data_IF_263113331039
#
_entry.id   IF_263113331039
#
_cell.length_a   1.000
_cell.length_b   1.000
_cell.length_c   1.000
_cell.angle_alpha   90.00
_cell.angle_beta   90.00
_cell.angle_gamma   90.00
#
_symmetry.space_group_name_H-M   'P 1'
#
loop_
_entity.id
_entity.type
_entity.pdbx_description
1 polymer ?
#
# COMPACT_ATOMS: atom_id res chain seq x y z
N UNK A 1 -0.09 -29.95 -57.96
CA UNK A 1 0.18 -28.31 -58.10
C UNK A 1 -1.12 -27.80 -57.28
N UNK A 2 -1.53 -28.17 -56.11
CA UNK A 2 -2.55 -28.18 -55.36
C UNK A 2 -2.59 -27.75 -53.35
N UNK A 3 -1.77 -27.51 -53.50
CA UNK A 3 -0.79 -27.25 -51.80
C UNK A 3 -0.97 -25.49 -51.98
N UNK A 4 -1.26 -24.77 -53.09
CA UNK A 4 -0.64 -23.59 -52.49
C UNK A 4 -2.22 -22.86 -52.50
N UNK A 5 -3.35 -22.71 -52.78
CA UNK A 5 -4.60 -22.10 -53.00
C UNK A 5 -4.95 -22.39 -52.00
N UNK A 6 -5.01 -22.79 -51.01
CA UNK A 6 -6.00 -23.01 -49.03
C UNK A 6 -5.53 -21.56 -48.00
N UNK A 7 -4.81 -20.75 -48.68
CA UNK A 7 -4.24 -19.38 -48.06
C UNK A 7 -5.09 -18.29 -48.00
N UNK A 8 -6.09 -18.41 -49.17
CA UNK A 8 -6.77 -17.42 -49.69
C UNK A 8 -8.54 -17.30 -48.75
N UNK A 9 -8.63 -16.52 -47.53
CA UNK A 9 -9.63 -16.37 -47.01
C UNK A 9 -8.91 -15.90 -45.41
N UNK A 10 -9.68 -14.68 -44.90
CA UNK A 10 -9.46 -13.43 -44.77
C UNK A 10 -8.62 -12.55 -44.11
N UNK A 11 -8.16 -11.58 -44.95
CA UNK A 11 -6.45 -10.49 -43.85
C UNK A 11 -7.73 -10.00 -43.15
N UNK A 12 -6.78 -10.59 -41.53
CA UNK A 12 -7.54 -9.63 -40.33
C UNK A 12 -7.33 -8.37 -40.72
N UNK A 13 -8.37 -7.85 -40.94
CA UNK A 13 -8.27 -6.43 -41.14
C UNK A 13 -8.38 -5.46 -39.27
N UNK A 14 -6.76 -5.16 -39.59
CA UNK A 14 -6.62 -3.97 -38.15
C UNK A 14 -7.49 -2.86 -38.12
N UNK A 15 -8.09 -2.54 -37.05
CA UNK A 15 -8.58 -1.04 -37.17
C UNK A 15 -7.41 -0.05 -37.36
N UNK A 16 -7.39 1.11 -38.13
CA UNK A 16 -6.62 2.43 -38.07
C UNK A 16 -6.44 2.75 -36.82
N UNK A 17 -5.07 4.01 -37.16
CA UNK A 17 -4.78 4.72 -35.77
C UNK A 17 -6.17 5.85 -35.27
N UNK A 18 -6.71 5.64 -36.25
CA UNK A 18 -8.02 7.35 -36.07
C UNK A 18 -9.30 6.21 -34.99
N UNK A 19 -9.48 5.18 -36.26
CA UNK A 19 -10.64 4.13 -34.94
C UNK A 19 -9.97 3.85 -33.74
N UNK A 20 -9.04 3.37 -33.48
CA UNK A 20 -8.66 3.48 -32.20
C UNK A 20 -8.52 4.30 -31.21
N UNK A 21 -8.27 5.81 -31.97
CA UNK A 21 -8.14 6.78 -30.98
C UNK A 21 -9.72 6.94 -30.69
N UNK A 22 -10.71 6.96 -31.39
CA UNK A 22 -12.39 7.27 -31.28
C UNK A 22 -12.68 6.75 -30.38
N UNK A 23 -12.33 5.52 -30.64
CA UNK A 23 -12.62 4.07 -29.64
C UNK A 23 -11.92 4.35 -28.50
N UNK A 24 -11.16 4.96 -27.83
CA UNK A 24 -9.94 5.17 -26.94
C UNK A 24 -11.00 6.20 -25.66
N UNK A 25 -11.38 7.58 -26.79
CA UNK A 25 -11.96 8.58 -26.52
C UNK A 25 -12.88 7.94 -25.44
N UNK A 26 -13.97 6.99 -25.55
CA UNK A 26 -15.00 6.27 -25.05
C UNK A 26 -14.52 5.71 -23.90
N UNK A 27 -13.13 5.34 -24.04
CA UNK A 27 -12.61 4.89 -22.62
C UNK A 27 -12.10 5.87 -21.39
N UNK A 28 -12.02 7.34 -21.88
CA UNK A 28 -11.86 8.49 -20.78
C UNK A 28 -12.92 8.77 -19.64
N UNK A 29 -12.28 8.94 -18.75
CA UNK A 29 -13.56 9.29 -17.61
C UNK A 29 -13.59 11.11 -17.93
N UNK A 30 -14.43 12.04 -18.00
CA UNK A 30 -14.72 12.91 -17.85
C UNK A 30 -13.56 13.79 -17.20
N UNK A 31 -12.81 14.59 -18.21
CA UNK A 31 -11.20 14.78 -17.13
C UNK A 31 -11.83 15.99 -17.30
N UNK A 32 -12.08 16.71 -16.00
CA UNK A 32 -12.37 17.45 -15.37
C UNK A 32 -10.59 18.27 -15.81
N UNK A 33 -10.34 19.78 -16.21
CA UNK A 33 -8.99 20.20 -16.61
C UNK A 33 -9.05 20.83 -15.61
N UNK A 34 -8.07 20.14 -14.61
CA UNK A 34 -7.24 20.57 -13.67
C UNK A 34 -5.94 21.06 -14.20
N UNK A 35 -5.72 21.52 -15.16
CA UNK A 35 -4.18 21.91 -15.70
C UNK A 35 -4.14 22.99 -14.93
N UNK A 36 -3.07 22.96 -14.21
CA UNK A 36 -2.52 24.07 -13.41
C UNK A 36 -1.23 23.80 -14.18
N UNK A 37 -0.27 25.08 -14.41
CA UNK A 37 0.93 24.77 -15.35
C UNK A 37 2.45 23.71 -14.53
N UNK A 38 1.57 23.50 -13.21
CA UNK A 38 2.77 22.96 -12.42
C UNK A 38 2.38 21.19 -12.39
N UNK A 39 1.79 20.59 -13.75
CA UNK A 39 2.22 19.17 -13.68
C UNK A 39 1.76 18.31 -12.95
N UNK A 40 0.53 18.85 -12.04
CA UNK A 40 -0.63 18.50 -11.61
C UNK A 40 -2.03 17.62 -12.49
N UNK A 41 -2.10 16.46 -12.58
CA UNK A 41 -3.56 15.99 -13.36
C UNK A 41 -4.58 15.26 -12.00
N UNK A 42 -5.65 15.87 -12.31
CA UNK A 42 -6.57 15.33 -11.06
C UNK A 42 -7.63 14.70 -11.27
N UNK A 43 -8.48 13.85 -11.47
CA UNK A 43 -9.75 13.16 -11.81
C UNK A 43 -10.72 13.29 -10.95
N UNK A 44 -11.83 13.80 -11.26
CA UNK A 44 -13.03 13.14 -10.72
C UNK A 44 -13.34 12.20 -10.25
N UNK A 45 -13.23 12.12 -8.60
CA UNK A 45 -13.75 10.72 -8.53
C UNK A 45 -14.93 10.22 -8.54
N UNK A 46 -15.90 10.62 -9.03
CA UNK A 46 -17.14 10.18 -9.25
C UNK A 46 -17.03 9.88 -10.63
N UNK A 47 -16.76 10.76 -11.93
CA UNK A 47 -16.88 10.69 -13.12
C UNK A 47 -16.20 9.33 -13.06
N UNK A 48 -14.99 9.06 -12.54
CA UNK A 48 -14.13 7.66 -12.61
C UNK A 48 -14.48 6.53 -11.97
N UNK A 49 -15.49 6.37 -11.04
CA UNK A 49 -16.09 5.54 -10.45
C UNK A 49 -17.15 5.30 -11.71
N UNK A 50 -18.28 5.96 -11.94
CA UNK A 50 -19.01 5.40 -12.52
C UNK A 50 -18.93 5.16 -14.14
N UNK A 51 -17.87 5.53 -14.54
CA UNK A 51 -17.14 4.76 -15.53
C UNK A 51 -16.85 3.26 -15.30
N UNK A 52 -16.05 3.03 -14.32
CA UNK A 52 -15.65 1.77 -13.79
C UNK A 52 -17.02 0.66 -14.00
N UNK A 53 -18.09 1.76 -13.08
CA UNK A 53 -18.89 1.03 -12.82
C UNK A 53 -19.90 0.88 -13.76
N UNK A 54 -20.02 1.38 -14.39
CA UNK A 54 -20.87 1.33 -16.31
C UNK A 54 -19.89 0.13 -17.00
N UNK A 55 -18.57 0.25 -17.13
CA UNK A 55 -18.10 -1.19 -17.56
C UNK A 55 -18.10 -2.66 -16.95
N UNK A 56 -18.14 -2.27 -15.88
CA UNK A 56 -18.54 -3.69 -14.99
C UNK A 56 -19.92 -3.94 -15.00
N UNK A 57 -20.88 -3.10 -15.54
CA UNK A 57 -22.37 -3.91 -15.63
C UNK A 57 -22.56 -4.02 -17.60
N UNK A 58 -21.98 -3.74 -18.15
CA UNK A 58 -21.28 -3.79 -19.62
C UNK A 58 -20.44 -5.62 -19.88
N UNK A 59 -19.85 -5.91 -18.79
CA UNK A 59 -19.60 -7.03 -18.80
C UNK A 59 -20.71 -7.85 -18.39
N UNK A 60 -21.43 -7.36 -16.89
CA UNK A 60 -22.11 -8.62 -16.94
C UNK A 60 -23.29 -8.83 -17.53
N UNK A 61 -23.75 -7.83 -18.38
CA UNK A 61 -24.62 -7.47 -19.10
C UNK A 61 -24.34 -8.59 -20.64
N UNK A 62 -22.80 -8.71 -21.04
CA UNK A 62 -22.39 -9.42 -21.81
C UNK A 62 -22.88 -11.22 -21.45
N UNK A 63 -22.42 -11.23 -20.18
CA UNK A 63 -22.68 -12.58 -19.61
C UNK A 63 -23.96 -12.57 -19.34
N UNK A 64 -25.09 -12.71 -19.73
CA UNK A 64 -26.47 -12.05 -19.61
C UNK A 64 -26.96 -12.15 -18.17
N UNK A 65 -26.22 -11.59 -17.47
CA UNK A 65 -26.53 -11.55 -15.54
C UNK A 65 -27.44 -10.06 -15.12
N UNK A 66 -28.53 -9.98 -15.12
CA UNK A 66 -29.35 -9.40 -14.92
C UNK A 66 -29.03 -8.21 -13.10
N UNK A 67 -28.66 -6.81 -13.97
CA UNK A 67 -28.00 -5.66 -12.86
C UNK A 67 -29.23 -5.06 -12.40
N UNK A 68 -30.03 -5.38 -11.16
CA UNK A 68 -30.54 -4.04 -10.68
C UNK A 68 -30.06 -2.63 -10.45
N UNK A 69 -31.03 -1.34 -10.58
CA UNK A 69 -31.00 -0.29 -10.31
C UNK A 69 -30.20 0.35 -9.09
N UNK A 70 -30.02 -0.64 -8.01
CA UNK A 70 -29.74 -0.42 -6.94
C UNK A 70 -28.51 -0.84 -5.86
N UNK A 71 -27.21 -0.80 -6.03
CA UNK A 71 -26.27 -1.08 -6.11
C UNK A 71 -25.54 -0.71 -4.99
N UNK A 72 -24.41 -1.85 -4.76
CA UNK A 72 -23.60 -1.36 -3.36
C UNK A 72 -22.02 -1.53 -4.14
N UNK A 73 -21.04 -0.93 -4.13
CA UNK A 73 -19.77 -0.82 -4.88
C UNK A 73 -19.27 -0.46 -3.87
N UNK A 74 -17.82 -1.67 -4.25
CA UNK A 74 -16.88 -1.10 -2.64
C UNK A 74 -15.14 -1.23 -3.39
N UNK A 75 -14.66 -0.30 -2.87
CA UNK A 75 -13.24 -0.10 -3.29
C UNK A 75 -12.50 0.13 -2.34
N UNK A 76 -10.87 0.00 -2.69
CA UNK A 76 -9.70 0.34 -2.15
C UNK A 76 -9.38 1.77 -2.52
N UNK A 77 -8.82 2.22 -1.87
CA UNK A 77 -7.86 3.62 -2.19
C UNK A 77 -6.42 4.56 -1.27
N UNK A 78 -5.54 5.00 -2.02
CA UNK A 78 -4.65 5.51 -1.62
C UNK A 78 -3.73 6.05 -2.38
N UNK A 79 -2.42 6.60 -1.82
CA UNK A 79 -1.37 7.04 -2.37
C UNK A 79 0.09 6.34 -2.19
N UNK A 80 1.09 7.02 -2.94
CA UNK A 80 2.21 6.14 -2.87
C UNK A 80 3.44 7.36 -3.78
N UNK A 81 4.71 7.57 -3.39
CA UNK A 81 5.83 8.43 -3.71
C UNK A 81 6.48 7.68 -4.34
N UNK A 82 6.90 7.69 -5.47
CA UNK A 82 7.85 7.10 -6.66
C UNK A 82 8.92 8.33 -6.83
N UNK A 83 10.19 7.91 -6.24
CA UNK A 83 11.58 8.87 -6.52
C UNK A 83 12.29 7.81 -8.25
N UNK A 84 13.07 8.92 -8.36
CA UNK A 84 14.18 8.39 -9.48
C UNK A 84 13.78 8.25 -10.99
N UNK A 85 12.35 9.11 -11.07
CA UNK A 85 12.08 9.01 -12.56
C UNK A 85 12.81 10.45 -13.56
N UNK A 86 12.99 9.66 -14.70
CA UNK A 86 13.72 10.63 -15.53
C UNK A 86 13.35 11.63 -16.09
N UNK A 87 14.43 12.92 -15.77
CA UNK A 87 13.92 14.47 -16.02
C UNK A 87 14.00 14.58 -17.51
N UNK A 88 12.85 15.07 -17.59
CA UNK A 88 12.76 15.80 -19.23
C UNK A 88 13.04 16.91 -19.77
N UNK A 89 14.07 17.19 -19.90
CA UNK A 89 14.92 18.87 -20.46
C UNK A 89 13.81 19.49 -21.45
N UNK A 90 12.38 20.05 -21.30
CA UNK A 90 11.45 20.76 -22.57
C UNK A 90 11.93 22.07 -21.87
N UNK A 91 11.74 22.84 -23.10
CA UNK A 91 11.91 24.45 -22.79
C UNK A 91 10.90 25.13 -22.20
N UNK A 92 9.73 24.54 -22.14
CA UNK A 92 8.49 25.14 -21.69
C UNK A 92 8.02 25.11 -20.40
N UNK A 93 8.26 23.60 -19.56
CA UNK A 93 8.15 23.03 -18.45
C UNK A 93 9.41 22.45 -17.69
N UNK A 94 9.61 22.65 -17.23
CA UNK A 94 11.01 22.59 -16.99
C UNK A 94 10.99 21.80 -15.03
N UNK A 95 10.56 20.34 -15.41
CA UNK A 95 10.58 19.38 -14.30
C UNK A 95 11.55 19.66 -13.35
N UNK A 96 11.68 19.93 -12.54
CA UNK A 96 12.85 20.27 -11.49
C UNK A 96 12.72 18.96 -10.42
N UNK A 97 11.86 18.23 -10.27
CA UNK A 97 11.43 16.87 -9.46
C UNK A 97 11.87 15.90 -10.02
N UNK A 98 12.54 14.74 -9.53
CA UNK A 98 12.92 13.44 -9.88
C UNK A 98 11.68 12.28 -9.39
N UNK A 99 10.82 12.98 -8.75
CA UNK A 99 9.89 12.17 -7.95
C UNK A 99 8.42 12.21 -8.75
N UNK A 100 7.93 11.64 -8.69
CA UNK A 100 5.96 11.60 -8.68
C UNK A 100 5.38 11.16 -7.67
N UNK A 101 4.43 11.49 -7.23
CA UNK A 101 3.31 11.11 -6.01
C UNK A 101 2.17 10.43 -6.73
N UNK A 102 1.30 9.59 -6.79
CA UNK A 102 0.02 9.28 -7.27
C UNK A 102 -1.07 8.53 -6.21
N UNK A 103 -2.16 9.14 -6.66
CA UNK A 103 -3.28 8.72 -5.87
C UNK A 103 -3.84 7.50 -6.89
N UNK A 104 -4.60 6.63 -6.14
CA UNK A 104 -5.25 5.94 -7.22
C UNK A 104 -6.18 5.09 -6.09
N UNK A 105 -7.36 4.29 -6.81
CA UNK A 105 -8.23 3.20 -6.62
C UNK A 105 -8.11 1.83 -7.08
N UNK A 106 -8.78 1.22 -6.57
CA UNK A 106 -8.82 -0.17 -7.16
C UNK A 106 -10.58 -0.52 -6.63
N UNK A 107 -11.28 -1.42 -7.87
CA UNK A 107 -12.48 -1.58 -7.17
C UNK A 107 -12.29 -2.76 -6.81
N UNK A 108 -13.46 -3.45 -6.37
CA UNK A 108 -13.21 -4.78 -5.02
C UNK A 108 -14.54 -5.35 -5.10
N UNK A 109 -15.54 -5.18 -5.28
CA UNK A 109 -17.09 -5.82 -5.66
C UNK A 109 -18.03 -4.83 -6.10
N UNK A 110 -18.96 -5.37 -6.99
CA UNK A 110 -20.32 -4.41 -6.97
C UNK A 110 -21.08 -5.88 -6.37
N UNK A 111 -21.95 -5.62 -5.68
CA UNK A 111 -23.60 -6.04 -5.25
C UNK A 111 -24.70 -5.53 -5.38
N UNK A 112 -25.80 -6.56 -5.26
CA UNK A 112 -27.25 -5.99 -5.35
C UNK A 112 -27.30 -5.42 -3.94
N UNK A 113 -28.60 -4.30 -3.75
CA UNK A 113 -29.08 -4.01 -2.47
C UNK A 113 -28.96 -4.71 -1.53
N UNK A 114 -29.53 -6.09 -2.27
CA UNK A 114 -30.05 -7.22 -2.00
C UNK A 114 -29.08 -8.22 -1.28
N UNK A 115 -27.98 -7.99 -1.35
CA UNK A 115 -26.57 -8.73 -0.76
C UNK A 115 -26.02 -9.69 -1.82
N UNK A 116 -26.86 -9.58 -2.95
CA UNK A 116 -26.27 -10.20 -4.02
C UNK A 116 -24.79 -9.94 -4.96
N UNK A 117 -23.66 -10.51 -4.55
CA UNK A 117 -22.84 -10.19 -5.28
C UNK A 117 -22.58 -11.03 -6.81
N UNK A 118 -22.69 -9.66 -7.71
CA UNK A 118 -22.50 -9.07 -9.33
C UNK A 118 -21.29 -9.79 -9.93
N UNK A 119 -20.54 -8.81 -8.62
CA UNK A 119 -19.01 -8.85 -9.76
C UNK A 119 -17.83 -8.93 -8.55
N UNK A 120 -16.90 -9.33 -8.88
CA UNK A 120 -15.55 -9.34 -7.46
C UNK A 120 -14.11 -9.18 -8.45
N UNK A 121 -13.73 -8.54 -7.80
CA UNK A 121 -12.43 -8.44 -8.62
C UNK A 121 -11.09 -9.81 -8.10
N UNK A 122 -10.72 -10.92 -8.72
CA UNK A 122 -10.29 -11.74 -8.32
C UNK A 122 -8.91 -11.65 -8.03
N UNK A 123 -8.62 -9.74 -8.53
CA UNK A 123 -6.86 -10.14 -8.71
C UNK A 123 -6.73 -8.38 -7.72
N UNK A 124 -7.61 -8.15 -6.59
CA UNK A 124 -7.29 -6.99 -5.92
C UNK A 124 -5.67 -6.10 -6.09
N UNK A 125 -5.12 -6.62 -6.15
CA UNK A 125 -3.44 -6.25 -6.11
C UNK A 125 -3.05 -6.48 -7.34
N UNK A 126 -3.37 -6.53 -8.34
CA UNK A 126 -3.01 -6.43 -9.78
C UNK A 126 -3.04 -5.12 -10.36
N UNK A 127 -1.69 -4.75 -10.68
CA UNK A 127 -1.96 -2.73 -11.59
C UNK A 127 -3.10 -3.19 -11.77
N UNK A 128 -3.61 -4.19 -12.84
CA UNK A 128 -4.44 -3.76 -14.29
C UNK A 128 -5.90 -3.23 -14.03
N UNK A 129 -5.89 -3.46 -12.55
CA UNK A 129 -7.20 -2.84 -11.60
C UNK A 129 -7.03 -1.67 -10.79
N UNK A 130 -5.54 -0.82 -11.11
CA UNK A 130 -5.36 0.07 -10.43
C UNK A 130 -5.89 1.43 -11.32
N UNK A 131 -6.58 2.29 -10.87
CA UNK A 131 -7.01 3.33 -11.40
C UNK A 131 -6.62 4.79 -10.86
N UNK A 132 -5.73 5.38 -11.70
CA UNK A 132 -5.40 6.59 -11.24
C UNK A 132 -6.43 7.83 -11.21
N UNK A 133 -6.52 8.38 -9.63
CA UNK A 133 -7.38 9.59 -9.54
C UNK A 133 -6.29 11.11 -9.88
N UNK A 134 -4.74 11.05 -9.08
CA UNK A 134 -4.00 11.94 -9.46
C UNK A 134 -2.80 11.35 -9.70
N UNK A 135 -2.55 12.38 -10.49
CA UNK A 135 -0.98 12.04 -10.84
C UNK A 135 0.02 13.76 -10.38
N UNK A 136 0.49 13.53 -9.99
CA UNK A 136 1.81 14.80 -9.61
C UNK A 136 2.82 14.49 -9.53
N UNK A 137 3.65 15.87 -10.03
CA UNK A 137 5.33 15.55 -10.05
C UNK A 137 5.99 16.38 -9.26
N UNK A 138 5.76 15.57 -7.74
CA UNK A 138 6.60 16.22 -6.45
C UNK A 138 6.79 15.07 -5.62
N UNK A 139 7.28 15.61 -4.95
CA UNK A 139 7.97 14.85 -3.71
C UNK A 139 7.24 14.66 -2.49
N UNK A 140 6.94 13.00 -2.49
CA UNK A 140 5.71 13.36 -1.04
C UNK A 140 6.04 14.19 -0.19
N UNK A 141 5.67 15.12 0.50
CA UNK A 141 5.93 16.05 1.59
C UNK A 141 4.28 16.59 2.41
N UNK A 142 4.76 16.22 3.47
CA UNK A 142 3.50 16.85 4.66
C UNK A 142 2.14 18.28 3.88
N UNK A 143 3.23 18.63 3.43
CA UNK A 143 1.79 19.79 2.56
C UNK A 143 1.79 19.31 1.27
N UNK A 144 1.93 18.09 0.48
CA UNK A 144 1.19 18.02 -0.74
C UNK A 144 0.16 16.83 0.07
N UNK A 145 0.64 16.14 0.90
CA UNK A 145 -0.31 15.17 1.88
C UNK A 145 -1.59 16.12 2.20
N UNK A 146 -1.37 17.45 2.75
CA UNK A 146 -2.83 17.93 3.03
C UNK A 146 -3.45 18.65 1.72
N UNK A 147 -2.52 18.95 0.76
CA UNK A 147 -3.16 19.40 -0.55
C UNK A 147 -4.40 17.71 -1.05
N UNK A 148 -3.63 16.60 -1.29
CA UNK A 148 -4.54 16.20 -1.83
C UNK A 148 -5.36 15.77 -0.76
N UNK A 149 -5.12 15.25 0.60
CA UNK A 149 -6.08 14.59 1.49
C UNK A 149 -7.76 15.75 1.77
N UNK A 150 -6.79 17.25 1.16
CA UNK A 150 -8.31 18.21 0.89
C UNK A 150 -8.98 18.62 0.21
N UNK A 151 -8.55 17.82 -1.10
CA UNK A 151 -9.16 17.75 -2.06
C UNK A 151 -9.93 16.08 -2.74
N UNK A 152 -9.55 15.19 -1.88
CA UNK A 152 -10.01 13.75 -1.89
C UNK A 152 -11.26 13.60 -0.78
N UNK A 153 -10.98 14.18 0.64
CA UNK A 153 -11.37 13.63 1.62
C UNK A 153 -13.20 13.95 1.84
N UNK A 154 -12.84 15.21 1.53
CA UNK A 154 -14.21 15.80 1.50
C UNK A 154 -15.19 14.96 0.36
N UNK A 155 -14.83 14.60 -0.86
CA UNK A 155 -15.92 14.03 -1.73
C UNK A 155 -16.13 12.43 -1.59
N UNK A 156 -15.00 11.74 -0.76
CA UNK A 156 -14.78 10.65 -0.63
C UNK A 156 -15.69 10.09 0.42
N UNK A 157 -15.76 11.02 1.49
CA UNK A 157 -16.74 11.26 2.50
C UNK A 157 -18.48 11.57 2.26
N UNK A 158 -18.67 12.28 1.39
CA UNK A 158 -20.13 12.84 0.44
C UNK A 158 -20.24 11.61 -0.22
N UNK A 159 -19.48 10.74 -0.55
CA UNK A 159 -19.87 9.54 -1.76
C UNK A 159 -20.38 8.43 -0.47
N UNK A 160 -19.33 8.60 0.52
CA UNK A 160 -19.76 7.23 1.68
C UNK A 160 -21.05 7.17 2.39
N UNK A 161 -21.48 8.54 2.63
CA UNK A 161 -22.82 8.86 3.49
C UNK A 161 -24.34 9.46 2.27
N UNK A 162 -23.94 9.52 1.25
CA UNK A 162 -25.03 9.85 0.76
C UNK A 162 -25.06 8.84 -1.11
N UNK A 163 -24.04 8.23 -1.16
CA UNK A 163 -24.22 7.54 -2.69
C UNK A 163 -23.73 8.52 -3.72
N UNK A 164 -24.44 7.83 -4.72
CA UNK A 164 -24.47 8.42 -5.95
C UNK A 164 -25.14 7.87 -6.93
N UNK A 165 -26.01 8.61 -8.21
CA UNK A 165 -26.63 8.17 -9.67
C UNK A 165 -26.17 8.24 -10.58
N UNK A 166 -26.78 7.70 -11.54
CA UNK A 166 -26.17 7.67 -12.77
C UNK A 166 -26.69 6.49 -13.98
N UNK A 167 -26.95 7.39 -15.16
CA UNK A 167 -27.69 6.91 -15.99
C UNK A 167 -27.02 6.04 -16.91
N UNK A 168 -27.59 4.83 -17.39
CA UNK A 168 -26.48 3.61 -18.63
C UNK A 168 -28.02 3.30 -18.94
N UNK A 169 -27.45 2.87 -20.64
CA UNK A 169 -29.26 2.15 -21.12
C UNK A 169 -30.29 2.17 -20.77
N UNK A 170 -30.60 3.85 -20.72
CA UNK A 170 -32.04 3.71 -20.12
C UNK A 170 -32.22 3.71 -19.06
N UNK A 171 -31.28 3.31 -18.08
CA UNK A 171 -31.74 2.81 -16.24
C UNK A 171 -30.46 4.09 -15.97
N UNK A 172 -31.43 4.67 -14.61
CA UNK A 172 -30.66 5.24 -13.59
C UNK A 172 -30.54 3.92 -12.61
N UNK A 173 -29.59 4.10 -12.32
CA UNK A 173 -28.63 3.73 -11.16
C UNK A 173 -28.23 4.20 -10.24
N UNK A 174 -28.87 3.76 -8.77
CA UNK A 174 -28.48 4.33 -8.01
C UNK A 174 -27.52 3.73 -6.83
N UNK A 175 -26.51 3.94 -6.53
CA UNK A 175 -25.00 3.52 -5.71
C UNK A 175 -24.87 3.58 -4.64
N UNK A 176 -24.91 2.92 -3.28
CA UNK A 176 -23.90 3.24 -2.39
C UNK A 176 -22.61 2.97 -2.33
N UNK A 177 -21.65 3.43 -2.31
CA UNK A 177 -20.32 3.54 -2.25
C UNK A 177 -19.33 3.11 -0.51
N UNK A 178 -18.63 2.22 -0.92
CA UNK A 178 -17.91 2.07 0.73
C UNK A 178 -16.44 2.12 -0.02
N UNK A 179 -15.74 2.96 0.78
CA UNK A 179 -14.41 3.49 0.05
C UNK A 179 -13.37 3.48 1.50
N UNK A 180 -12.26 2.14 1.24
CA UNK A 180 -11.41 1.34 2.11
C UNK A 180 -9.97 2.31 1.84
N UNK A 181 -9.50 3.07 2.48
CA UNK A 181 -8.70 3.76 2.80
C UNK A 181 -7.03 2.63 2.84
N UNK A 182 -7.22 1.95 2.28
CA UNK A 182 -5.78 0.84 3.16
C UNK A 182 -4.61 0.73 2.02
N UNK A 183 -4.23 1.46 0.83
CA UNK A 183 -3.53 1.40 -0.43
C UNK A 183 -2.29 2.09 0.25
N UNK A 184 -1.89 2.56 1.10
CA UNK A 184 -0.67 3.44 1.78
C UNK A 184 0.01 2.94 2.75
N UNK A 185 1.33 2.96 3.01
CA UNK A 185 2.27 2.75 3.33
C UNK A 185 2.42 2.83 5.04
N UNK A 186 3.43 2.11 5.76
CA UNK A 186 3.14 2.98 7.09
C UNK A 186 3.80 4.16 7.69
N UNK A 187 4.84 5.03 6.54
CA UNK A 187 5.31 5.84 6.73
C UNK A 187 3.77 7.59 6.19
N UNK A 188 3.58 6.98 4.98
CA UNK A 188 2.21 8.14 5.32
C UNK A 188 1.33 7.77 6.16
N UNK A 189 0.96 6.45 6.70
CA UNK A 189 0.15 6.59 7.57
C UNK A 189 0.50 7.14 9.05
N UNK A 190 1.62 7.20 8.99
CA UNK A 190 2.20 7.63 10.36
C UNK A 190 1.91 9.25 10.47
N UNK A 191 2.43 9.61 8.88
CA UNK A 191 1.89 11.35 9.18
C UNK A 191 0.19 11.47 9.05
N UNK A 192 -0.23 10.97 8.37
CA UNK A 192 -1.71 11.42 8.34
C UNK A 192 -2.36 11.45 10.11
N UNK A 193 -1.83 9.75 10.66
CA UNK A 193 -2.59 10.29 12.02
C UNK A 193 -2.12 10.81 12.98
N UNK A 194 -0.91 11.95 12.32
CA UNK A 194 0.19 12.66 13.56
C UNK A 194 0.29 11.55 14.64
N UNK A 195 0.38 10.82 14.40
CA UNK A 195 1.21 9.67 15.31
C UNK A 195 2.87 8.99 14.96
N UNK A 196 3.31 9.99 15.05
CA UNK A 196 5.23 10.06 14.47
C UNK A 196 5.74 9.25 15.96
N UNK A 197 5.50 9.32 17.04
CA UNK A 197 6.15 8.78 18.65
C UNK A 197 5.51 7.79 18.84
N UNK A 198 4.13 6.89 17.93
CA UNK A 198 3.31 6.14 18.62
C UNK A 198 4.84 5.07 18.14
N UNK A 199 4.34 3.45 19.05
CA UNK A 199 5.09 2.46 18.88
C UNK A 199 4.01 2.15 18.06
N UNK A 200 2.70 1.94 17.95
CA UNK A 200 1.86 1.26 17.36
C UNK A 200 0.80 1.97 16.51
N UNK A 201 0.69 2.46 15.48
CA UNK A 201 -0.59 2.84 14.91
C UNK A 201 -2.36 2.45 14.80
N UNK A 202 -2.56 1.37 15.13
CA UNK A 202 -3.46 0.08 15.48
C UNK A 202 -3.88 0.15 17.27
N UNK A 203 -3.16 0.56 18.15
CA UNK A 203 -3.13 0.41 19.49
C UNK A 203 -2.63 1.11 20.32
N UNK A 204 -2.60 1.17 21.66
CA UNK A 204 -2.24 2.31 22.60
C UNK A 204 -0.78 1.41 22.83
N UNK A 205 -0.76 0.41 23.03
CA UNK A 205 0.38 -0.70 23.72
C UNK A 205 2.05 -0.50 23.49
N UNK A 206 2.28 -0.54 24.28
CA UNK A 206 4.25 -0.11 23.67
C UNK A 206 5.16 -1.15 23.73
N UNK A 207 6.57 -0.46 22.70
CA UNK A 207 7.38 -1.49 22.54
C UNK A 207 8.30 -2.26 23.69
N UNK A 208 8.39 -1.47 24.75
CA UNK A 208 8.67 -1.84 26.34
C UNK A 208 7.94 -3.08 26.49
N UNK A 209 6.68 -2.75 26.53
CA UNK A 209 5.53 -3.85 26.89
C UNK A 209 5.82 -5.40 26.17
N UNK A 210 6.26 -5.11 24.46
CA UNK A 210 6.28 -6.59 23.77
C UNK A 210 7.22 -7.51 24.28
N UNK A 211 7.73 -7.44 25.34
CA UNK A 211 8.61 -8.44 25.54
C UNK A 211 8.07 -9.00 26.79
N UNK A 212 6.91 -8.67 27.33
CA UNK A 212 6.53 -9.66 28.54
C UNK A 212 5.39 -10.71 27.48
N UNK A 213 5.93 -11.48 27.63
CA UNK A 213 5.19 -13.20 27.45
C UNK A 213 3.96 -13.14 27.62
N UNK A 214 3.53 -13.10 28.90
CA UNK A 214 2.06 -13.36 29.47
C UNK A 214 1.65 -11.72 29.48
N UNK A 215 1.95 -10.77 29.35
CA UNK A 215 0.78 -9.95 28.16
C UNK A 215 0.31 -10.20 26.56
N UNK A 216 1.42 -10.30 26.03
CA UNK A 216 1.53 -11.20 24.57
C UNK A 216 0.27 -11.76 23.88
N UNK A 217 -0.06 -13.08 25.46
CA UNK A 217 -0.38 -13.72 24.75
C UNK A 217 -2.16 -13.96 25.37
N UNK A 218 -2.55 -12.54 26.14
CA UNK A 218 -3.36 -11.87 26.03
C UNK A 218 -4.26 -11.46 24.94
N UNK A 219 -5.70 -11.85 24.76
CA UNK A 219 -6.12 -11.90 23.71
C UNK A 219 -6.89 -10.02 23.17
N UNK A 220 -6.46 -9.45 24.44
CA UNK A 220 -7.11 -7.82 24.35
C UNK A 220 -5.53 -7.17 24.28
N UNK A 221 -4.76 -7.93 24.16
CA UNK A 221 -3.28 -6.94 24.33
C UNK A 221 -2.92 -5.94 23.48
N UNK A 222 -3.37 -6.39 22.04
CA UNK A 222 -3.33 -5.86 21.22
C UNK A 222 -4.63 -5.55 20.10
N UNK A 223 -5.47 -5.50 20.44
CA UNK A 223 -6.56 -4.64 20.79
C UNK A 223 -6.61 -3.22 19.60
N UNK A 224 -7.17 -3.49 18.59
CA UNK A 224 -7.72 -2.22 17.81
C UNK A 224 -8.14 -1.04 18.38
N UNK A 225 -7.75 -0.08 19.22
CA UNK A 225 -8.44 0.79 20.29
C UNK A 225 -8.01 2.62 19.54
N UNK A 226 -7.28 2.54 19.02
CA UNK A 226 -6.56 3.76 18.41
C UNK A 226 -7.92 4.51 17.16
N UNK A 227 -8.73 5.56 17.45
CA UNK A 227 -9.59 5.63 16.07
C UNK A 227 -9.28 7.39 15.42
N UNK A 228 -9.41 8.15 14.78
CA UNK A 228 -9.28 9.48 13.60
C UNK A 228 -9.70 10.24 14.96
N UNK A 229 -10.91 9.83 15.42
CA UNK A 229 -11.78 10.62 16.05
C UNK A 229 -11.32 10.72 17.54
N UNK A 230 -10.49 9.77 18.42
CA UNK A 230 -10.06 9.77 19.54
C UNK A 230 -8.44 10.88 19.40
N UNK A 231 -7.94 10.37 18.16
CA UNK A 231 -6.04 11.14 17.84
C UNK A 231 -6.60 12.68 17.89
N UNK A 232 -8.11 13.20 17.18
CA UNK A 232 -8.09 14.26 16.54
C UNK A 232 -8.45 15.16 17.97
N UNK A 233 -9.60 14.34 18.57
CA UNK A 233 -10.01 15.13 20.24
C UNK A 233 -8.22 14.95 21.57
N UNK A 234 -7.65 14.05 21.46
CA UNK A 234 -6.72 14.34 21.63
C UNK A 234 -5.63 15.55 21.37
N UNK A 235 -5.36 15.53 19.68
CA UNK A 235 -4.52 16.61 19.47
C UNK A 235 -5.12 17.88 19.99
N UNK A 236 -6.75 18.18 19.96
CA UNK A 236 -7.04 19.40 20.47
C UNK A 236 -7.08 19.28 21.98
N UNK A 237 -7.27 18.50 22.32
CA UNK A 237 -6.69 18.66 24.22
C UNK A 237 -5.02 19.38 24.14
N UNK A 238 -4.29 18.75 23.33
CA UNK A 238 -2.97 19.24 23.58
C UNK A 238 -2.44 20.20 22.45
N UNK A 239 -3.22 20.59 21.86
CA UNK A 239 -2.42 22.08 21.12
C UNK A 239 -2.43 23.13 22.06
N UNK A 240 -1.16 24.19 21.48
CA UNK A 240 -1.56 25.60 22.16
C UNK A 240 -1.92 26.06 21.24
N UNK A 241 -1.78 27.99 21.44
CA UNK A 241 -2.37 28.77 20.67
C UNK A 241 -1.58 28.99 19.63
N UNK A 242 -0.77 28.38 19.28
CA UNK A 242 0.27 28.29 18.50
C UNK A 242 -0.12 26.93 17.56
N UNK A 243 -1.12 26.70 17.47
CA UNK A 243 -1.19 25.52 16.75
C UNK A 243 -0.35 24.27 16.91
N UNK A 244 0.62 24.22 17.86
CA UNK A 244 1.66 23.24 18.11
C UNK A 244 1.66 22.28 19.37
N UNK A 245 1.88 21.08 19.33
CA UNK A 245 2.03 20.12 20.40
C UNK A 245 3.34 20.07 21.36
N UNK A 246 3.49 20.50 22.35
CA UNK A 246 4.51 20.66 23.17
C UNK A 246 4.82 19.05 23.87
N UNK A 247 6.23 18.82 23.31
CA UNK A 247 6.77 17.21 23.11
C UNK A 247 7.52 17.78 24.48
N UNK A 248 7.50 16.45 25.56
CA UNK A 248 8.38 16.35 26.67
C UNK A 248 9.12 15.43 26.48
N UNK A 249 10.27 14.86 27.37
CA UNK A 249 10.56 13.88 27.57
C UNK A 249 9.68 12.84 28.84
N UNK A 250 9.63 11.34 28.03
CA UNK A 250 8.81 10.87 28.53
C UNK A 250 7.19 11.06 29.12
N UNK A 251 6.31 11.54 27.97
CA UNK A 251 5.07 12.43 27.93
C UNK A 251 4.14 11.61 27.53
N UNK A 252 4.97 10.33 27.04
CA UNK A 252 4.22 8.83 26.21
C UNK A 252 2.24 9.14 26.35
N UNK A 253 2.35 8.75 27.94
CA UNK A 253 0.95 8.64 28.70
C UNK A 253 0.09 9.73 28.48
N UNK A 254 0.56 10.67 27.94
CA UNK A 254 -0.40 12.37 27.59
C UNK A 254 -0.52 12.05 26.30
N UNK A 255 1.01 12.01 25.60
CA UNK A 255 0.37 12.05 23.41
C UNK A 255 0.16 10.39 23.10
N UNK A 256 0.12 10.02 23.73
CA UNK A 256 0.22 8.13 23.15
C UNK A 256 0.88 8.37 21.88
N UNK A 257 1.51 8.39 21.95
CA UNK A 257 2.58 8.90 20.52
C UNK A 257 2.41 10.34 19.65
N UNK A 258 1.51 10.56 20.07
CA UNK A 258 0.84 11.94 18.89
C UNK A 258 2.20 13.04 18.74
N UNK A 259 1.99 13.67 17.53
CA UNK A 259 3.58 14.26 17.26
C UNK A 259 2.90 15.61 16.45
N UNK A 260 1.86 15.18 15.56
CA UNK A 260 1.35 16.42 14.76
C UNK A 260 0.07 16.65 15.04
N UNK A 261 -0.65 17.63 14.04
CA UNK A 261 -2.27 17.07 13.82
C UNK A 261 -2.30 16.14 12.71
N UNK A 262 -3.06 15.12 13.34
CA UNK A 262 -4.04 14.81 11.88
C UNK A 262 -4.62 14.88 10.83
N UNK A 263 -3.71 14.58 9.64
CA UNK A 263 -4.38 14.98 8.48
C UNK A 263 -5.35 14.14 7.99
N UNK A 264 -5.90 13.00 8.13
CA UNK A 264 -7.29 12.55 7.55
C UNK A 264 -8.03 12.07 9.33
N UNK A 265 -9.11 12.36 8.43
CA UNK A 265 -10.04 11.89 9.46
C UNK A 265 -10.36 10.50 9.59
N UNK A 266 -9.82 9.78 8.74
CA UNK A 266 -9.99 8.66 8.22
C UNK A 266 -9.51 7.29 9.46
N UNK A 267 -10.52 6.12 9.66
CA UNK A 267 -9.19 5.41 10.79
C UNK A 267 -8.15 5.13 9.78
N UNK A 268 -6.94 4.73 10.67
CA UNK A 268 -6.21 3.94 9.56
C UNK A 268 -6.03 2.45 10.27
N UNK A 269 -6.97 1.69 10.24
CA UNK A 269 -7.02 0.15 10.81
C UNK A 269 -6.72 -0.95 9.67
N UNK A 270 -5.73 -0.71 9.20
CA UNK A 270 -5.03 -1.60 8.10
C UNK A 270 -3.86 -2.38 8.10
N UNK A 271 -3.62 -3.69 7.37
CA UNK A 271 -2.06 -4.05 7.64
C UNK A 271 -1.47 -3.91 6.53
N UNK A 272 -0.28 -3.11 6.56
CA UNK A 272 0.34 -2.62 5.31
C UNK A 272 1.18 -4.41 4.95
N UNK A 273 0.31 -5.39 4.41
CA UNK A 273 1.05 -6.61 4.13
C UNK A 273 2.26 -6.52 3.59
N UNK A 274 2.60 -5.79 2.58
CA UNK A 274 3.78 -5.67 1.62
C UNK A 274 5.33 -4.97 2.33
N UNK A 275 4.89 -4.27 3.27
CA UNK A 275 5.83 -3.57 4.31
C UNK A 275 5.72 -4.35 5.19
N UNK A 276 4.85 -5.42 5.98
CA UNK A 276 4.61 -6.43 7.10
C UNK A 276 6.02 -7.75 6.95
N UNK A 277 6.05 -8.08 5.04
CA UNK A 277 6.87 -9.20 4.80
C UNK A 277 8.83 -8.08 4.90
N UNK A 278 8.53 -6.81 4.41
CA UNK A 278 9.79 -6.20 4.15
C UNK A 278 10.55 -6.41 6.39
N UNK A 279 9.54 -5.78 6.62
CA UNK A 279 9.95 -5.13 8.20
C UNK A 279 10.35 -6.75 8.96
N UNK A 280 9.29 -7.75 8.45
CA UNK A 280 9.78 -9.35 9.62
C UNK A 280 10.96 -9.46 8.86
N UNK A 281 11.12 -9.47 7.90
CA UNK A 281 12.69 -10.28 6.92
C UNK A 281 13.72 -9.58 8.03
N UNK A 282 13.73 -7.91 8.19
CA UNK A 282 14.38 -7.24 8.66
C UNK A 282 14.56 -7.63 10.06
N UNK A 283 13.68 -7.58 10.80
CA UNK A 283 13.86 -8.14 12.30
C UNK A 283 14.26 -9.82 12.35
N UNK A 284 14.07 -10.34 11.59
CA UNK A 284 14.30 -12.01 11.62
C UNK A 284 16.17 -11.79 11.25
N UNK A 285 16.48 -11.02 10.28
CA UNK A 285 17.91 -11.09 9.63
C UNK A 285 18.62 -10.12 10.97
N UNK A 286 17.80 -8.99 11.59
CA UNK A 286 18.82 -8.73 12.44
C UNK A 286 19.33 -9.86 14.08
N UNK A 287 18.12 -10.57 14.49
CA UNK A 287 18.29 -12.13 15.16
C UNK A 287 19.22 -12.68 15.19
N UNK A 288 19.58 -12.93 13.37
CA UNK A 288 20.46 -14.19 13.11
C UNK A 288 21.73 -13.45 13.31
N UNK A 289 22.09 -12.24 12.52
CA UNK A 289 23.16 -11.49 12.79
C UNK A 289 24.00 -11.42 14.11
N UNK A 290 22.80 -10.83 15.08
CA UNK A 290 23.23 -10.94 16.93
C UNK A 290 23.66 -11.83 17.21
N UNK A 291 22.39 -13.28 17.21
CA UNK A 291 23.28 -14.57 17.17
C UNK A 291 24.64 -14.89 16.66
N UNK A 292 24.51 -15.26 15.27
CA UNK A 292 26.05 -15.22 14.59
C UNK A 292 26.97 -14.22 15.08
N UNK A 293 26.68 -13.46 15.23
CA UNK A 293 28.15 -12.22 16.19
C UNK A 293 27.93 -12.33 17.53
N UNK A 294 27.50 -13.58 17.97
CA UNK A 294 27.45 -13.71 19.42
C UNK A 294 27.44 -12.39 20.55
N UNK A 295 26.53 -11.98 20.21
CA UNK A 295 25.69 -10.53 20.60
C UNK A 295 24.02 -10.60 21.32
N UNK A 296 24.35 -10.94 22.11
CA UNK A 296 23.16 -10.94 22.84
C UNK A 296 22.00 -9.95 23.26
N UNK A 297 22.84 -8.63 22.95
CA UNK A 297 22.17 -6.90 23.28
C UNK A 297 21.47 -6.47 21.90
N UNK A 298 20.28 -5.70 22.00
CA UNK A 298 19.70 -5.63 20.56
C UNK A 298 20.44 -4.25 20.18
N UNK A 299 21.15 -3.11 21.03
CA UNK A 299 21.85 -2.25 20.61
C UNK A 299 23.00 -2.29 20.29
N UNK A 300 23.54 -1.76 18.87
CA UNK A 300 24.23 -1.70 18.06
C UNK A 300 25.33 -0.48 18.32
N UNK A 301 25.63 -0.34 19.45
CA UNK A 301 26.34 0.72 19.95
C UNK A 301 28.01 0.03 20.23
N UNK A 302 28.84 0.81 19.72
CA UNK A 302 30.85 0.99 20.19
C UNK A 302 31.03 0.53 18.55
N UNK A 303 31.91 0.66 18.75
CA UNK A 303 32.88 0.08 16.92
C UNK A 303 32.96 -1.23 17.35
N UNK A 304 33.93 -1.75 18.60
CA UNK A 304 33.32 -2.88 18.63
C UNK A 304 32.76 -3.83 17.92
N UNK A 305 31.00 -3.55 18.50
CA UNK A 305 29.45 -4.31 18.39
C UNK A 305 29.44 -4.05 16.65
N UNK A 306 29.85 -3.02 16.51
CA UNK A 306 29.18 -2.61 14.96
C UNK A 306 30.19 -3.06 13.79
N UNK A 307 31.48 -3.63 14.31
CA UNK A 307 32.33 -4.44 13.17
C UNK A 307 31.99 -6.02 13.73
N UNK A 308 31.61 -6.28 14.39
CA UNK A 308 31.11 -7.72 14.51
C UNK A 308 29.87 -8.09 13.69
N UNK A 309 28.65 -7.02 13.83
CA UNK A 309 27.94 -7.27 13.52
C UNK A 309 28.16 -6.97 11.89
N UNK A 310 28.72 -5.97 11.28
CA UNK A 310 29.35 -6.17 9.68
C UNK A 310 29.73 -7.26 9.43
N UNK A 311 30.40 -8.06 10.01
CA UNK A 311 31.48 -9.27 9.38
C UNK A 311 29.94 -10.39 9.31
N UNK A 312 29.03 -10.23 10.77
CA UNK A 312 28.22 -11.10 10.82
C UNK A 312 27.37 -11.27 9.48
N UNK A 313 26.71 -9.96 9.33
CA UNK A 313 25.75 -9.56 7.90
C UNK A 313 26.47 -10.05 7.10
N UNK A 314 27.71 -9.54 6.41
CA UNK A 314 28.26 -10.13 4.86
C UNK A 314 28.32 -11.43 4.80
N UNK A 315 28.88 -12.29 6.50
CA UNK A 315 28.69 -13.58 6.49
C UNK A 315 27.39 -14.60 6.08
N UNK A 316 26.15 -13.88 7.03
CA UNK A 316 25.39 -14.52 6.74
C UNK A 316 24.40 -14.06 5.30
N UNK A 317 24.57 -13.28 4.97
CA UNK A 317 23.62 -12.39 3.32
C UNK A 317 24.42 -13.40 1.74
N UNK A 318 25.78 -14.06 2.66
CA UNK A 318 26.46 -14.68 1.23
C UNK A 318 25.67 -16.12 1.18
N UNK A 319 25.93 -16.65 2.32
CA UNK A 319 25.20 -18.14 2.73
C UNK A 319 23.82 -17.66 2.63
N UNK A 320 23.00 -16.89 2.36
CA UNK A 320 21.51 -17.18 2.28
C UNK A 320 21.54 -17.03 0.65
N UNK A 321 22.32 -15.84 0.15
CA UNK A 321 22.14 -15.56 -1.61
C UNK A 321 22.93 -17.13 -1.69
N UNK A 322 24.03 -17.64 -1.64
CA UNK A 322 24.52 -19.18 -2.04
C UNK A 322 23.23 -20.35 -2.34
N UNK A 323 22.54 -20.61 -0.62
CA UNK A 323 22.11 -21.56 -0.28
C UNK A 323 20.45 -21.38 -0.65
N UNK A 324 20.19 -19.93 -1.31
CA UNK A 324 18.66 -19.76 -1.95
C UNK A 324 18.46 -18.49 -3.15
N UNK A 325 19.17 -18.25 -3.43
CA UNK A 325 19.40 -17.08 -4.09
C UNK A 325 19.19 -15.63 -4.05
N UNK A 326 18.48 -15.47 -2.50
CA UNK A 326 17.81 -14.53 -2.61
C UNK A 326 18.63 -13.46 -2.10
N UNK A 327 18.99 -12.31 -2.58
CA UNK A 327 19.87 -11.19 -2.43
C UNK A 327 19.21 -10.07 -1.34
N UNK A 328 19.35 -10.51 0.06
CA UNK A 328 18.55 -9.14 1.42
C UNK A 328 19.63 -8.46 2.07
N UNK A 329 19.10 -6.95 2.62
CA UNK A 329 19.90 -6.45 3.36
C UNK A 329 20.88 -5.61 2.40
N UNK A 330 21.21 -5.85 1.53
CA UNK A 330 22.33 -4.87 0.24
C UNK A 330 21.50 -3.86 -0.10
N UNK A 331 22.54 -3.16 -0.28
CA UNK A 331 22.12 -1.82 -1.14
C UNK A 331 21.57 -2.08 -2.76
N UNK A 332 20.24 -1.30 -3.00
CA UNK A 332 19.95 -0.91 -4.04
C UNK A 332 21.57 -0.49 -5.15
N UNK A 333 21.51 -1.24 -6.13
CA UNK A 333 22.23 -1.00 -7.04
C UNK A 333 22.12 0.01 -7.83
N UNK A 334 20.97 0.82 -7.72
CA UNK A 334 20.57 1.98 -8.27
C UNK A 334 21.20 3.51 -7.44
N UNK A 335 22.05 2.72 -6.37
CA UNK A 335 22.41 3.52 -5.40
C UNK A 335 21.57 4.78 -4.38
N UNK A 336 20.23 4.94 -4.27
CA UNK A 336 19.24 5.57 -4.49
C UNK A 336 17.90 5.20 -2.91
N UNK A 337 18.84 4.93 -1.72
CA UNK A 337 18.53 4.58 -0.06
C UNK A 337 17.73 3.36 0.13
N UNK A 338 17.36 2.42 -0.85
CA UNK A 338 16.59 1.55 -0.30
C UNK A 338 17.73 -0.01 -0.49
N UNK A 339 17.21 -1.25 0.41
CA UNK A 339 17.62 -2.14 0.40
C UNK A 339 17.32 -2.82 -0.38
N UNK A 340 17.98 -4.06 -1.09
CA UNK A 340 17.52 -5.03 -1.90
C UNK A 340 16.33 -6.58 -1.53
N UNK A 341 15.85 -5.76 -0.17
CA UNK A 341 14.78 -6.60 0.50
C UNK A 341 13.45 -5.86 0.23
N UNK A 342 12.75 -6.74 -1.04
CA UNK A 342 11.26 -6.62 -1.48
C UNK A 342 10.93 -7.23 -0.80
N UNK A 343 9.32 -7.05 -0.97
CA UNK A 343 7.78 -7.68 -0.55
C UNK A 343 7.69 -9.53 -1.58
N UNK A 344 8.32 -9.23 -2.50
CA UNK A 344 8.74 -9.91 -3.44
C UNK A 344 9.77 -11.17 -3.03
N UNK A 345 10.89 -10.75 -2.34
CA UNK A 345 11.92 -11.71 -1.93
C UNK A 345 11.05 -11.96 -0.51
N UNK A 346 10.37 -11.21 0.25
CA UNK A 346 9.94 -11.49 1.85
C UNK A 346 8.89 -12.44 1.69
N UNK A 347 8.19 -13.25 0.73
CA UNK A 347 7.33 -14.17 0.34
C UNK A 347 7.87 -15.46 -0.04
N UNK A 348 9.22 -15.39 -0.83
CA UNK A 348 10.13 -16.45 -0.84
C UNK A 348 10.79 -16.43 0.50
N UNK A 349 11.22 -15.44 0.96
CA UNK A 349 11.89 -15.52 2.41
C UNK A 349 11.10 -16.55 3.50
N UNK A 350 9.89 -16.33 3.98
CA UNK A 350 8.85 -16.71 4.56
C UNK A 350 8.26 -18.58 3.64
N UNK A 351 8.83 -18.72 2.77
CA UNK A 351 8.16 -20.13 2.41
C UNK A 351 9.12 -21.28 2.68
N UNK A 352 8.49 -22.41 2.71
CA UNK A 352 8.83 -23.26 3.50
C UNK A 352 10.54 -24.02 3.16
N UNK A 353 10.59 -23.59 1.72
CA UNK A 353 11.53 -24.41 0.72
C UNK A 353 12.80 -23.58 1.25
N UNK A 354 13.16 -22.80 1.68
CA UNK A 354 13.95 -21.56 1.86
C UNK A 354 14.39 -21.73 3.60
N UNK A 355 13.17 -22.11 4.32
CA UNK A 355 13.51 -21.66 5.48
C UNK A 355 14.81 -22.55 6.38
N UNK A 356 14.72 -23.88 5.47
CA UNK A 356 16.12 -24.56 6.38
C UNK A 356 17.36 -24.24 6.21
N UNK A 357 17.47 -23.95 4.75
CA UNK A 357 18.74 -22.91 4.48
C UNK A 357 19.19 -21.58 4.91
N UNK A 358 17.78 -20.86 5.60
CA UNK A 358 17.99 -19.76 6.55
C UNK A 358 18.50 -20.04 7.90
N UNK A 359 17.71 -21.35 8.57
CA UNK A 359 18.12 -21.52 9.96
C UNK A 359 19.54 -21.99 10.01
N UNK A 360 19.96 -22.61 8.73
CA UNK A 360 21.80 -23.18 8.72
C UNK A 360 22.36 -21.85 8.95
N UNK A 361 22.02 -20.95 8.61
CA UNK A 361 22.98 -19.41 8.82
C UNK A 361 23.14 -19.00 10.69
N UNK A 362 22.17 -19.75 11.40
CA UNK A 362 22.32 -19.93 12.58
C UNK A 362 23.23 -20.67 13.55
N UNK A 363 24.29 -20.05 14.35
CA UNK A 363 24.82 -21.04 15.29
C UNK A 363 24.23 -22.46 15.84
N UNK A 364 25.14 -23.78 15.44
CA UNK A 364 24.28 -24.92 16.07
C UNK A 364 24.21 -24.57 17.14
N UNK A 365 24.79 -24.14 18.14
CA UNK A 365 24.48 -24.16 19.32
C UNK A 365 23.47 -23.23 20.22
N UNK A 366 22.88 -22.29 19.06
CA UNK A 366 21.83 -21.21 19.25
C UNK A 366 20.82 -22.23 18.59
N UNK A 367 20.76 -23.12 17.44
CA UNK A 367 19.58 -23.68 17.03
C UNK A 367 18.73 -24.37 18.00
N UNK A 368 17.20 -24.03 18.54
CA UNK A 368 16.72 -25.14 18.90
C UNK A 368 16.46 -26.12 17.79
N UNK A 369 16.23 -27.53 18.72
CA UNK A 369 16.01 -28.68 17.79
C UNK A 369 14.41 -28.82 18.05
N UNK A 370 13.75 -27.77 17.18
CA UNK A 370 12.09 -27.80 17.53
C UNK A 370 11.67 -29.71 16.52
N UNK A 371 11.17 -30.10 17.08
CA UNK A 371 10.29 -31.53 16.43
C UNK A 371 9.34 -31.15 15.35
N UNK A 372 10.10 -31.10 14.43
CA UNK A 372 9.20 -30.66 13.05
C UNK A 372 8.61 -32.10 13.06
N UNK A 373 7.26 -32.41 13.60
CA UNK A 373 6.24 -33.38 12.84
C UNK A 373 6.06 -32.84 11.53
N UNK A 374 6.30 -33.63 10.81
CA UNK A 374 5.71 -34.11 9.25
C UNK A 374 3.98 -33.72 9.21
N UNK A 375 3.57 -32.78 8.92
CA UNK A 375 2.49 -32.96 7.98
C UNK A 375 1.80 -33.84 7.56
N UNK A 376 1.34 -34.98 8.08
CA UNK A 376 0.39 -36.15 7.63
C UNK A 376 0.10 -35.29 5.93
N UNK A 377 0.25 -36.09 4.88
CA UNK A 377 -0.32 -35.68 3.63
C UNK A 377 -1.63 -35.97 3.50
N UNK A 378 -2.71 -35.16 3.76
CA UNK A 378 -4.29 -34.95 3.46
C UNK A 378 -4.62 -34.88 2.66
#
# INVERSE_FOLDING_TARGET
MDFVKSFCSPHIKIPNREYVRAHSKQLLPMIAPWRNNTGVVIQDRESVIHLTVKRIIEVLQKQNINVPSKLEYREKTGHDGAGNMAIYKSVNTPMENANIFSKMFVSLSLEASTGEVLWINESPNSSHWCRPLALIAEKESVELLYFVNGAFEPEEKRLQEEGTTFDYNNTKYDLKITIETSMKDLKVRTIESGLGGADCLLCTTRSNEWKDVDKIKKPYFFAVNRTAEKTLDLYNQMIKDDGEITKKKNDYEARQGLTSKPLSNTDQHHITITHQYINGIQWILKIIYHLRADLLLWSERGETTKERIKKARETVSNEIESGTGLRLDQYDTTGCSGTSTTGGQGRKFFSYEVRNSIVSTVPKAQQMTWPIKPKAKG
#
